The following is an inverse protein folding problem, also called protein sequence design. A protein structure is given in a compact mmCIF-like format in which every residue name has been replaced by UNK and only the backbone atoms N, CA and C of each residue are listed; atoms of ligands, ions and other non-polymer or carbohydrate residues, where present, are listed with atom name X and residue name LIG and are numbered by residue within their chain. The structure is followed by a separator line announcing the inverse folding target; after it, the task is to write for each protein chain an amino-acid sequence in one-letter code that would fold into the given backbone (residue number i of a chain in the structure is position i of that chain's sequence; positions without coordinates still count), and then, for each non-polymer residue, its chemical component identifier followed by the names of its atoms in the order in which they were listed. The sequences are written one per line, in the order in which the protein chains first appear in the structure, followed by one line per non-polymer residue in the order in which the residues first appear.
data_IF_319624201778
#
_entry.id   IF_319624201778
#
_cell.length_a   1.000
_cell.length_b   1.000
_cell.length_c   1.000
_cell.angle_alpha   90.00
_cell.angle_beta   90.00
_cell.angle_gamma   90.00
#
_symmetry.space_group_name_H-M   'P 1'
#
loop_
_entity.id
_entity.type
_entity.pdbx_description
1 polymer ?
#
# COMPACT_ATOMS: atom_id res chain seq x y z
N UNK A 1 -8.30 -7.66 21.45
CA UNK A 1 -8.98 -6.91 20.82
C UNK A 1 -7.70 -5.54 20.10
N UNK A 2 -6.92 -5.02 21.64
CA UNK A 2 -6.31 -4.29 21.95
C UNK A 2 -4.64 -4.48 21.00
N UNK A 3 -4.43 -5.41 20.29
CA UNK A 3 -3.26 -6.17 19.68
C UNK A 3 -2.56 -5.89 18.24
N UNK A 4 -3.44 -4.82 17.64
CA UNK A 4 -3.85 -5.57 15.92
C UNK A 4 -3.36 -3.21 15.41
N UNK A 5 -3.32 -2.57 16.32
CA UNK A 5 -3.30 -1.56 16.55
C UNK A 5 -1.95 -0.77 15.87
N UNK A 6 -0.60 -1.84 15.96
CA UNK A 6 0.12 -1.02 15.06
C UNK A 6 0.58 -1.58 13.69
N UNK A 7 -0.03 -2.92 13.22
CA UNK A 7 -0.54 -3.47 12.37
C UNK A 7 -0.78 -2.40 11.61
N UNK A 8 -2.18 -2.24 12.21
CA UNK A 8 -3.13 -1.26 11.29
C UNK A 8 -2.68 0.17 10.79
N UNK A 9 -1.57 0.47 12.19
CA UNK A 9 -1.48 1.69 12.01
C UNK A 9 -0.20 1.75 10.95
N UNK A 10 0.95 0.81 10.75
CA UNK A 10 1.78 0.33 9.64
C UNK A 10 0.62 0.05 8.15
N UNK A 11 -0.08 -0.60 8.12
CA UNK A 11 -0.84 -0.55 6.86
C UNK A 11 -1.38 1.27 6.43
N UNK A 12 -1.92 1.53 7.46
CA UNK A 12 -2.39 3.24 7.32
C UNK A 12 -1.44 4.13 6.21
N UNK A 13 -0.35 3.86 6.82
CA UNK A 13 1.11 4.15 6.64
C UNK A 13 1.44 4.08 4.87
N UNK A 14 1.51 2.79 4.59
CA UNK A 14 1.92 2.24 3.00
C UNK A 14 0.72 2.87 2.66
N UNK A 15 -0.70 2.43 2.74
CA UNK A 15 -1.47 2.97 2.06
C UNK A 15 -1.55 4.62 1.68
N UNK A 16 -1.10 5.55 2.69
CA UNK A 16 -1.14 7.15 2.71
C UNK A 16 -0.02 7.12 1.47
N UNK A 17 1.33 6.75 1.86
CA UNK A 17 2.52 6.61 0.53
C UNK A 17 1.87 6.40 -0.38
N UNK A 18 1.49 5.10 -0.69
CA UNK A 18 1.01 5.03 -1.97
C UNK A 18 -0.11 5.65 -3.00
N UNK A 19 -1.52 6.02 -1.72
CA UNK A 19 -2.46 7.16 -2.19
C UNK A 19 -1.70 8.29 -2.85
N UNK A 20 -0.56 8.53 -1.87
CA UNK A 20 0.11 10.24 -2.06
C UNK A 20 0.67 10.05 -3.71
N UNK A 21 1.40 8.59 -3.58
CA UNK A 21 2.44 8.43 -5.01
C UNK A 21 1.26 8.60 -6.24
N UNK A 22 -0.50 8.15 -5.71
CA UNK A 22 -0.64 7.99 -7.01
C UNK A 22 -1.60 9.13 -7.62
N UNK A 23 -1.63 10.41 -5.96
CA UNK A 23 -2.03 11.42 -6.36
C UNK A 23 -1.26 11.91 -7.22
N UNK A 24 -0.06 11.73 -7.11
CA UNK A 24 1.30 12.68 -7.55
C UNK A 24 1.26 12.32 -8.82
N UNK A 25 1.39 11.16 -9.01
CA UNK A 25 1.78 10.28 -10.87
C UNK A 25 -0.05 11.16 -11.95
N UNK A 26 -0.58 10.86 -11.36
CA UNK A 26 -2.18 11.15 -11.67
C UNK A 26 -2.32 12.59 -11.99
N UNK A 27 -2.08 13.54 -11.31
CA UNK A 27 -1.80 15.11 -11.18
C UNK A 27 -0.49 15.62 -12.23
N UNK A 28 -0.15 14.69 -12.90
CA UNK A 28 1.53 15.18 -13.52
C UNK A 28 2.46 16.03 -13.00
N UNK A 29 2.68 15.88 -11.19
CA UNK A 29 3.21 16.20 -10.81
C UNK A 29 4.85 16.25 -11.10
N UNK A 30 5.33 17.44 -11.19
CA UNK A 30 6.94 17.68 -11.71
C UNK A 30 8.31 16.77 -10.99
N UNK A 31 8.61 15.73 -11.85
CA UNK A 31 9.31 14.60 -11.05
C UNK A 31 10.68 15.40 -10.54
N UNK A 32 11.26 16.30 -10.88
CA UNK A 32 12.35 17.17 -10.49
C UNK A 32 11.85 17.42 -9.13
N UNK A 33 10.79 17.86 -8.48
CA UNK A 33 10.29 18.50 -7.30
C UNK A 33 11.37 17.04 -6.03
N UNK A 34 12.00 17.65 -5.67
CA UNK A 34 12.41 16.73 -3.60
C UNK A 34 11.65 16.40 -3.12
N UNK A 35 10.02 16.68 -3.33
CA UNK A 35 9.45 15.73 -2.18
C UNK A 35 8.86 14.69 -3.12
N UNK A 36 8.51 14.53 -4.54
CA UNK A 36 7.70 13.73 -5.54
C UNK A 36 8.75 12.78 -5.70
N UNK A 37 10.26 13.06 -5.74
CA UNK A 37 11.55 12.22 -6.07
C UNK A 37 11.95 11.17 -4.55
N UNK A 38 11.74 12.07 -3.20
CA UNK A 38 11.63 11.54 -1.95
C UNK A 38 10.55 10.73 -2.24
N UNK A 39 9.48 10.71 -2.01
CA UNK A 39 8.07 10.02 -2.39
C UNK A 39 8.13 8.59 -2.96
N UNK A 40 8.51 8.65 -4.09
CA UNK A 40 9.15 7.67 -4.90
C UNK A 40 9.68 6.85 -4.61
N UNK A 41 11.18 7.14 -4.18
CA UNK A 41 12.18 6.30 -3.66
C UNK A 41 11.89 6.04 -2.89
N UNK A 42 11.12 6.36 -1.62
CA UNK A 42 10.57 5.29 -0.37
C UNK A 42 9.80 4.06 -0.91
N UNK A 43 8.48 4.95 -1.81
CA UNK A 43 7.55 3.76 -1.73
C UNK A 43 7.70 2.84 -2.95
N UNK A 44 9.40 2.82 -4.00
CA UNK A 44 9.54 2.06 -5.21
C UNK A 44 9.80 -0.11 -4.23
N UNK A 45 10.40 0.70 -2.89
CA UNK A 45 10.31 -1.10 -2.32
C UNK A 45 8.65 -1.67 -2.20
N UNK A 46 8.00 -0.66 -1.98
CA UNK A 46 6.69 -1.55 -1.94
C UNK A 46 5.80 -1.42 -3.17
N UNK A 47 6.02 -1.02 -4.23
CA UNK A 47 5.93 -1.40 -5.82
C UNK A 47 6.52 -2.43 -6.64
N UNK A 48 7.69 -2.79 -5.85
CA UNK A 48 8.73 -3.92 -6.52
C UNK A 48 7.77 -4.94 -6.78
N UNK A 49 7.09 -5.56 -6.37
CA UNK A 49 6.48 -7.08 -6.48
C UNK A 49 5.39 -6.69 -7.78
N UNK A 50 5.17 -5.25 -8.11
CA UNK A 50 3.53 -4.72 -8.27
C UNK A 50 4.16 -4.55 -10.14
N UNK A 51 4.97 -3.92 -10.39
CA UNK A 51 6.10 -3.48 -11.53
C UNK A 51 5.33 -4.01 -12.35
N UNK A 52 4.44 -3.49 -13.61
CA UNK A 52 4.14 -4.27 -15.07
C UNK A 52 3.40 -5.21 -14.63
N UNK A 53 2.35 -5.39 -14.17
CA UNK A 53 1.40 -6.89 -13.77
C UNK A 53 0.52 -5.80 -15.10
N UNK A 54 0.14 -4.33 -14.41
CA UNK A 54 -0.77 -3.71 -15.82
C UNK A 54 0.23 -2.53 -16.57
N UNK A 55 -0.69 -2.21 -17.70
CA UNK A 55 0.24 -1.11 -18.64
C UNK A 55 -0.07 0.41 -17.96
N UNK A 56 0.85 1.10 -17.98
CA UNK A 56 0.91 2.29 -18.08
C UNK A 56 -0.43 3.04 -18.77
N UNK A 57 -0.73 3.89 -18.16
CA UNK A 57 -1.82 4.91 -18.77
C UNK A 57 -1.89 6.19 -19.19
N UNK A 58 -0.72 7.22 -19.55
CA UNK A 58 -0.44 8.18 -19.41
C UNK A 58 -1.07 9.28 -20.74
N UNK A 59 -0.84 10.68 -20.46
CA UNK A 59 -1.77 11.62 -21.05
C UNK A 59 -1.35 12.80 -20.48
N UNK A 60 -0.96 14.12 -21.30
CA UNK A 60 -0.79 15.31 -21.28
C UNK A 60 0.19 15.62 -19.88
N UNK A 61 1.05 14.51 -19.54
CA UNK A 61 1.93 14.04 -18.45
C UNK A 61 1.14 14.07 -17.10
N UNK A 62 -0.32 13.46 -17.04
CA UNK A 62 -0.61 12.72 -16.13
C UNK A 62 -0.80 11.15 -16.52
N UNK A 63 -0.53 10.59 -15.35
CA UNK A 63 0.03 8.48 -15.63
C UNK A 63 -0.66 8.49 -14.52
N UNK A 64 -1.57 7.67 -14.97
CA UNK A 64 -2.60 6.88 -14.24
C UNK A 64 -1.56 5.09 -14.39
N UNK A 65 -1.30 5.05 -13.38
CA UNK A 65 -1.02 3.54 -13.18
C UNK A 65 -1.73 2.54 -12.06
N UNK A 66 -2.07 1.33 -13.07
CA UNK A 66 -3.64 0.43 -12.23
C UNK A 66 -2.36 -0.31 -11.31
N UNK A 67 -1.20 -0.15 -11.59
CA UNK A 67 -0.15 -1.50 -10.33
C UNK A 67 -0.56 -0.91 -9.09
N UNK A 68 -0.61 0.82 -8.82
CA UNK A 68 -0.40 1.09 -7.53
C UNK A 68 -1.67 1.05 -6.35
N UNK A 69 -2.62 1.08 -7.74
CA UNK A 69 -3.98 0.76 -6.81
C UNK A 69 -4.27 -0.85 -6.77
N UNK A 70 -3.53 -1.64 -7.40
CA UNK A 70 -3.32 -3.38 -7.10
C UNK A 70 -2.53 -3.02 -5.77
N UNK A 71 -1.68 -2.21 -5.29
CA UNK A 71 -1.12 -2.70 -4.44
C UNK A 71 -1.42 -2.31 -3.60
N UNK A 72 -2.19 -1.28 -3.49
CA UNK A 72 -2.73 -0.76 -2.18
C UNK A 72 -4.17 -1.90 -2.05
N UNK A 73 -4.98 -2.46 -2.56
CA UNK A 73 -5.50 -3.42 -2.81
C UNK A 73 -5.25 -4.90 -1.76
N UNK A 74 -4.05 -5.28 -2.47
CA UNK A 74 -3.27 -6.57 -1.91
C UNK A 74 -3.10 -6.21 -0.65
N UNK A 75 -1.87 -5.59 -0.29
CA UNK A 75 -1.71 -4.99 1.09
C UNK A 75 -2.50 -5.34 2.08
N UNK A 76 -3.91 -4.40 1.93
CA UNK A 76 -4.76 -4.25 2.48
C UNK A 76 -5.66 -5.85 3.12
N UNK A 77 -5.58 -6.61 1.91
CA UNK A 77 -5.75 -8.03 1.91
C UNK A 77 -5.22 -8.92 3.18
N UNK A 78 -4.15 -8.57 2.21
CA UNK A 78 -2.42 -9.55 3.16
C UNK A 78 -3.07 -8.80 4.51
N UNK A 79 -2.96 -8.09 5.58
CA UNK A 79 -2.86 -7.35 6.71
C UNK A 79 -4.38 -7.89 7.08
N UNK A 80 -5.30 -7.79 6.75
CA UNK A 80 -6.44 -8.04 6.98
C UNK A 80 -6.31 -9.76 7.37
N UNK A 81 -6.43 -10.56 6.44
CA UNK A 81 -6.13 -11.89 6.52
C UNK A 81 -5.23 -12.33 7.56
N UNK A 82 -3.94 -11.37 7.76
CA UNK A 82 -3.01 -11.82 8.87
C UNK A 82 -3.84 -11.76 9.89
N UNK A 83 -4.15 -10.72 9.80
CA UNK A 83 -5.14 -10.23 11.29
C UNK A 83 -6.10 -11.36 11.63
N UNK A 84 -7.12 -12.03 10.73
CA UNK A 84 -8.39 -12.79 11.30
C UNK A 84 -7.59 -14.39 11.21
N UNK A 85 -6.60 -14.80 10.77
CA UNK A 85 -5.51 -15.73 11.22
C UNK A 85 -5.53 -15.80 12.90
N UNK A 86 -4.34 -14.72 13.17
CA UNK A 86 -4.25 -14.88 14.37
C UNK A 86 -5.29 -14.26 15.67
N UNK A 87 -6.26 -13.81 15.22
CA UNK A 87 -7.78 -13.33 16.01
C UNK A 87 -8.01 -15.11 16.17
N UNK A 88 -8.43 -15.79 14.82
CA UNK A 88 -8.89 -17.34 15.26
C UNK A 88 -7.78 -17.92 16.23
N UNK A 89 -6.59 -18.16 16.02
CA UNK A 89 -5.71 -19.31 17.09
C UNK A 89 -5.49 -18.37 17.80
N UNK A 90 -5.77 -17.47 18.58
CA UNK A 90 -5.64 -16.92 20.06
C UNK A 90 -7.04 -17.21 20.94
N UNK A 91 -8.18 -17.23 19.91
CA UNK A 91 -9.21 -18.12 20.42
C UNK A 91 -9.21 -19.22 21.03
N UNK A 92 -8.81 -19.88 20.17
CA UNK A 92 -8.62 -21.45 19.97
C UNK A 92 -7.54 -21.57 21.55
N UNK A 93 -6.97 -21.11 22.02
CA UNK A 93 -5.57 -21.67 22.93
C UNK A 93 -6.42 -20.85 24.55
N UNK A 94 -7.61 -19.72 24.46
CA UNK A 94 -7.90 -19.34 25.27
C UNK A 94 -9.18 -20.24 25.85
N UNK A 95 -9.57 -21.09 25.07
CA UNK A 95 -10.99 -22.16 25.50
C UNK A 95 -10.19 -23.82 25.55
N UNK A 96 -8.96 -23.56 25.70
CA UNK A 96 -8.47 -24.92 26.62
C UNK A 96 -7.78 -24.66 27.57
N UNK A 97 -8.41 -23.79 28.41
CA UNK A 97 -8.13 -23.70 29.90
C UNK A 97 -9.34 -22.90 30.76
#
# INVERSE_FOLDING_TARGET
MLSNKTVNYILGLVEALLLLRFIFKLSGANPGAGIVQFLYDVTNVLMAPFLFIFPTSASGGSIFEWSILVAMVIYALVVYGIIGILDIIRTADTNKT
#
